data_IF_920795287247
#
_entry.id   IF_920795287247
#
_cell.length_a   1.000
_cell.length_b   1.000
_cell.length_c   1.000
_cell.angle_alpha   90.00
_cell.angle_beta   90.00
_cell.angle_gamma   90.00
#
_symmetry.space_group_name_H-M   'P 1'
#
loop_
_entity.id
_entity.type
_entity.pdbx_description
1 polymer ?
#
# COMPACT_ATOMS: atom_id res chain seq x y z
N UNK A 1 -25.80 12.23 25.71
CA UNK A 1 -25.70 13.14 25.12
C UNK A 1 -26.23 12.67 23.28
N UNK A 2 -27.89 13.24 23.36
CA UNK A 2 -28.06 12.69 22.39
C UNK A 2 -27.59 13.78 20.94
N UNK A 3 -26.67 13.07 19.93
CA UNK A 3 -26.25 14.10 19.12
C UNK A 3 -27.58 14.41 18.29
N UNK A 4 -27.98 15.48 18.01
CA UNK A 4 -28.77 16.02 17.22
C UNK A 4 -28.22 15.56 15.56
N UNK A 5 -29.16 14.98 14.59
CA UNK A 5 -29.22 14.44 13.37
C UNK A 5 -28.01 15.00 12.89
N UNK A 6 -26.86 15.32 11.84
CA UNK A 6 -26.47 16.38 11.40
C UNK A 6 -27.29 16.58 9.86
N UNK A 7 -26.83 18.24 9.96
CA UNK A 7 -28.12 19.10 9.18
C UNK A 7 -27.46 18.83 7.63
N UNK A 8 -28.37 18.75 6.83
CA UNK A 8 -27.68 19.20 5.12
C UNK A 8 -26.59 19.55 4.66
N UNK A 9 -26.39 21.08 5.31
CA UNK A 9 -24.83 21.50 5.00
C UNK A 9 -23.76 20.79 5.67
N UNK A 10 -23.92 20.28 6.67
CA UNK A 10 -23.09 19.60 7.08
C UNK A 10 -22.06 17.56 6.40
N UNK A 11 -23.48 17.25 5.86
CA UNK A 11 -23.46 16.04 5.15
C UNK A 11 -22.59 16.64 3.78
N UNK A 12 -22.82 17.73 3.15
CA UNK A 12 -22.28 18.34 1.97
C UNK A 12 -21.05 18.91 2.16
N UNK A 13 -20.51 19.58 3.18
CA UNK A 13 -19.25 19.75 3.61
C UNK A 13 -18.42 18.68 3.99
N UNK A 14 -18.94 17.49 4.56
CA UNK A 14 -18.33 16.47 4.53
C UNK A 14 -17.98 15.86 3.24
N UNK A 15 -18.99 15.80 2.60
CA UNK A 15 -18.43 14.96 0.94
C UNK A 15 -17.59 16.12 0.65
N UNK A 16 -17.29 16.87 0.14
CA UNK A 16 -16.77 18.18 -0.33
C UNK A 16 -15.37 17.81 0.46
N UNK A 17 -14.85 17.64 1.59
CA UNK A 17 -13.55 17.60 2.12
C UNK A 17 -13.15 15.93 2.69
N UNK A 18 -13.65 15.49 2.44
CA UNK A 18 -13.37 13.97 2.51
C UNK A 18 -12.62 13.84 1.14
N UNK A 19 -11.65 13.27 1.85
CA UNK A 19 -10.47 12.69 0.45
C UNK A 19 -10.42 11.44 0.41
N UNK A 20 -11.28 10.94 1.03
CA UNK A 20 -11.70 9.23 0.25
C UNK A 20 -12.46 8.81 -0.77
N UNK A 21 -12.01 7.43 -1.52
CA UNK A 21 -12.83 7.57 -2.86
C UNK A 21 -14.09 7.50 -2.29
N UNK A 22 -15.33 7.56 -3.24
CA UNK A 22 -16.62 7.23 -3.28
C UNK A 22 -16.66 5.62 -3.98
N UNK A 23 -17.56 5.48 -2.96
CA UNK A 23 -17.69 3.86 -2.98
C UNK A 23 -19.66 3.64 -3.55
N UNK A 24 -19.97 4.75 -3.07
CA UNK A 24 -21.76 4.05 -3.41
C UNK A 24 -22.21 5.14 -3.85
N UNK A 25 -23.22 4.68 -5.03
CA UNK A 25 -23.61 5.61 -5.57
C UNK A 25 -24.37 7.38 -4.48
N UNK A 26 -24.96 6.79 -3.56
CA UNK A 26 -25.46 7.78 -2.40
C UNK A 26 -24.40 8.43 -2.36
N UNK A 27 -22.63 8.37 -1.73
CA UNK A 27 -21.67 9.17 -1.77
C UNK A 27 -21.18 9.98 -2.86
N UNK A 28 -21.38 9.28 -4.07
CA UNK A 28 -21.27 9.70 -5.76
C UNK A 28 -22.26 10.84 -5.55
N UNK A 29 -23.61 11.49 -5.58
CA UNK A 29 -24.19 11.83 -5.72
C UNK A 29 -24.06 13.25 -4.79
N UNK A 30 -24.07 12.46 -3.51
CA UNK A 30 -23.29 14.07 -2.40
C UNK A 30 -22.55 14.88 -2.53
N UNK A 31 -21.17 13.96 -3.05
CA UNK A 31 -20.32 14.77 -3.64
C UNK A 31 -20.48 15.53 -5.06
N UNK A 32 -21.26 14.82 -5.80
CA UNK A 32 -21.78 15.80 -6.74
C UNK A 32 -22.53 17.56 -6.71
N UNK A 33 -23.36 17.17 -5.62
CA UNK A 33 -24.12 18.44 -5.26
C UNK A 33 -23.46 18.93 -4.63
N UNK A 34 -22.38 19.01 -3.80
CA UNK A 34 -21.53 19.86 -3.09
C UNK A 34 -20.56 20.20 -3.70
N UNK A 35 -20.25 20.00 -5.09
CA UNK A 35 -19.33 20.50 -6.28
C UNK A 35 -20.31 21.68 -6.83
N UNK A 36 -21.68 21.13 -6.48
CA UNK A 36 -22.79 22.65 -7.62
C UNK A 36 -23.21 21.93 -8.43
N UNK A 37 -22.73 20.61 -8.90
CA UNK A 37 -23.68 19.83 -10.07
C UNK A 37 -24.95 19.50 -9.83
N UNK A 38 -25.65 19.69 -11.28
CA UNK A 38 -27.63 18.77 -10.80
C UNK A 38 -27.29 17.63 -10.10
N UNK A 39 -28.52 17.59 -9.29
CA UNK A 39 -28.95 16.25 -8.14
C UNK A 39 -28.65 14.82 -9.01
N UNK A 40 -28.91 14.87 -10.24
CA UNK A 40 -29.29 13.30 -11.01
C UNK A 40 -27.54 13.26 -11.55
N UNK A 41 -26.85 14.26 -11.27
CA UNK A 41 -25.68 13.87 -11.55
C UNK A 41 -24.21 12.89 -10.32
N UNK A 42 -23.47 12.22 -10.99
CA UNK A 42 -22.53 11.68 -9.96
C UNK A 42 -21.16 12.12 -9.99
N UNK A 43 -20.28 11.86 -8.84
CA UNK A 43 -18.87 12.40 -9.00
C UNK A 43 -18.30 11.09 -8.49
N UNK A 44 -17.66 10.39 -9.14
CA UNK A 44 -16.91 9.17 -8.65
C UNK A 44 -15.26 9.72 -8.39
N UNK A 45 -14.87 9.51 -6.79
CA UNK A 45 -13.55 10.18 -6.55
C UNK A 45 -13.01 8.88 -6.58
N UNK A 46 -11.56 8.44 -7.10
CA UNK A 46 -10.50 8.13 -6.92
C UNK A 46 -9.19 8.55 -6.59
N UNK A 47 -8.67 7.71 -5.53
CA UNK A 47 -7.73 8.26 -4.98
C UNK A 47 -6.34 7.46 -5.46
N UNK A 48 -5.27 8.10 -6.70
CA UNK A 48 -4.18 7.59 -6.62
C UNK A 48 -2.71 7.82 -6.29
N UNK A 49 -1.97 6.84 -6.43
CA UNK A 49 -0.56 7.07 -5.02
C UNK A 49 0.20 7.12 -6.83
N UNK A 50 0.33 8.38 -6.72
CA UNK A 50 1.58 8.79 -8.19
C UNK A 50 2.67 9.60 -7.49
N UNK A 51 3.86 8.75 -7.56
CA UNK A 51 5.52 9.54 -6.89
C UNK A 51 5.26 9.82 -5.28
N UNK A 52 4.62 8.69 -4.56
CA UNK A 52 4.17 8.66 -3.33
C UNK A 52 3.20 10.18 -3.14
N UNK A 53 2.97 10.82 -4.06
CA UNK A 53 2.04 12.23 -3.25
C UNK A 53 0.23 11.22 -3.83
N UNK A 54 -0.43 11.24 -2.90
CA UNK A 54 -1.93 11.27 -3.31
C UNK A 54 -2.52 12.11 -4.09
N UNK A 55 -3.20 11.92 -5.17
CA UNK A 55 -3.88 12.61 -6.00
C UNK A 55 -5.11 12.45 -6.67
N UNK A 56 -5.80 13.05 -5.75
CA UNK A 56 -7.74 12.75 -5.93
C UNK A 56 -7.73 13.00 -7.52
N UNK A 57 -8.81 12.31 -8.26
CA UNK A 57 -8.98 11.85 -9.79
C UNK A 57 -10.59 12.11 -9.52
N UNK A 58 -11.61 12.97 -9.44
CA UNK A 58 -12.39 12.90 -9.94
C UNK A 58 -13.48 13.12 -11.18
N UNK A 59 -13.83 12.23 -11.19
CA UNK A 59 -15.05 11.50 -12.78
C UNK A 59 -16.03 12.05 -12.31
N UNK A 60 -16.99 13.07 -13.20
CA UNK A 60 -18.06 13.66 -13.30
C UNK A 60 -19.07 12.75 -14.37
N UNK A 61 -20.09 11.79 -13.58
CA UNK A 61 -21.03 11.09 -14.99
C UNK A 61 -22.24 12.19 -14.72
N UNK A 62 -22.30 12.57 -16.20
CA UNK A 62 -23.53 13.60 -16.40
C UNK A 62 -24.48 12.20 -16.92
N UNK A 63 -25.78 12.89 -16.33
CA UNK A 63 -27.06 12.01 -17.67
C UNK A 63 -26.64 12.63 -18.83
N UNK A 64 -26.30 11.96 -19.76
CA UNK A 64 -26.42 12.94 -21.26
C UNK A 64 -27.92 12.21 -21.98
N UNK A 65 -28.18 13.81 -22.48
CA UNK A 65 -29.29 13.57 -23.04
C UNK A 65 -31.06 13.90 -22.34
N UNK A 66 -32.01 13.63 -23.55
CA UNK A 66 -33.64 14.05 -22.72
C UNK A 66 -33.60 13.19 -21.82
N UNK A 67 -34.41 13.49 -20.83
CA UNK A 67 -35.06 13.07 -19.57
C UNK A 67 -35.02 11.57 -19.02
N UNK A 68 -35.27 10.97 -20.76
CA UNK A 68 -35.27 9.33 -20.61
C UNK A 68 -33.93 8.63 -21.07
N UNK A 69 -32.98 9.24 -21.15
CA UNK A 69 -31.91 9.37 -21.63
C UNK A 69 -31.34 8.41 -20.25
N UNK A 70 -30.27 7.23 -20.20
CA UNK A 70 -29.95 6.75 -19.09
C UNK A 70 -28.52 6.41 -19.45
N UNK A 71 -28.06 6.87 -20.25
CA UNK A 71 -26.50 6.88 -20.40
C UNK A 71 -25.85 7.78 -19.88
N UNK A 72 -25.12 7.73 -18.92
CA UNK A 72 -24.10 8.52 -18.57
C UNK A 72 -23.32 8.81 -19.58
N UNK A 73 -22.49 10.28 -19.37
CA UNK A 73 -21.64 10.89 -19.78
C UNK A 73 -20.46 11.63 -18.72
N UNK A 74 -19.35 11.32 -18.92
CA UNK A 74 -18.13 11.36 -18.38
C UNK A 74 -17.99 12.45 -19.00
N UNK A 75 -17.45 13.49 -17.43
CA UNK A 75 -16.73 14.76 -18.06
C UNK A 75 -15.45 15.16 -17.05
N UNK A 76 -14.67 16.02 -17.71
CA UNK A 76 -13.92 16.44 -16.42
C UNK A 76 -14.04 17.83 -15.87
N UNK A 77 -14.05 18.14 -14.58
CA UNK A 77 -14.35 19.40 -13.86
C UNK A 77 -14.97 20.66 -14.88
N UNK A 78 -14.19 21.05 -15.74
CA UNK A 78 -14.08 22.36 -16.42
C UNK A 78 -15.46 22.00 -17.71
N UNK A 79 -15.17 20.91 -18.30
CA UNK A 79 -16.29 20.82 -19.14
C UNK A 79 -17.56 20.07 -18.13
N UNK A 80 -17.77 19.39 -17.15
CA UNK A 80 -18.75 19.23 -16.50
C UNK A 80 -19.30 20.49 -15.87
N UNK A 81 -18.84 21.79 -15.62
CA UNK A 81 -19.03 23.01 -15.01
C UNK A 81 -19.60 23.59 -16.31
N UNK A 82 -19.14 23.69 -17.24
CA UNK A 82 -19.73 24.20 -18.25
C UNK A 82 -21.44 23.66 -18.94
N UNK A 83 -21.09 22.17 -19.06
CA UNK A 83 -22.14 21.41 -19.10
C UNK A 83 -23.59 22.22 -18.37
N UNK A 84 -22.99 22.14 -16.71
CA UNK A 84 -23.73 22.41 -16.02
C UNK A 84 -24.66 23.57 -15.71
N UNK A 85 -23.74 24.52 -16.05
CA UNK A 85 -24.37 25.88 -16.44
C UNK A 85 -25.10 25.70 -17.56
N UNK A 86 -25.19 25.10 -18.99
CA UNK A 86 -25.88 24.80 -19.93
C UNK A 86 -27.15 24.11 -19.44
N UNK A 87 -27.12 22.86 -18.54
CA UNK A 87 -28.25 22.30 -18.12
C UNK A 87 -29.30 23.24 -17.27
N UNK A 88 -28.52 24.33 -16.74
CA UNK A 88 -29.37 24.92 -15.96
C UNK A 88 -30.80 26.42 -16.49
N UNK A 89 -30.01 26.70 -17.74
CA UNK A 89 -30.27 27.21 -19.18
C UNK A 89 -31.65 26.28 -19.45
N UNK A 90 -30.97 25.53 -20.18
CA UNK A 90 -31.70 24.58 -21.42
C UNK A 90 -32.73 23.21 -20.80
N UNK A 91 -32.53 23.08 -19.29
CA UNK A 91 -32.93 21.84 -19.18
C UNK A 91 -32.39 20.27 -19.71
N UNK A 92 -31.67 20.35 -20.62
CA UNK A 92 -30.87 19.28 -21.47
C UNK A 92 -29.75 19.47 -21.81
N UNK A 93 -28.76 18.36 -21.82
CA UNK A 93 -27.62 17.84 -21.92
C UNK A 93 -27.76 17.22 -23.76
N UNK A 94 -27.75 18.37 -24.37
CA UNK A 94 -27.32 18.16 -26.04
C UNK A 94 -25.97 18.15 -26.44
N UNK A 95 -25.22 17.09 -26.46
CA UNK A 95 -24.11 16.49 -26.83
C UNK A 95 -22.79 17.73 -27.84
N UNK A 96 -24.24 17.76 -28.47
CA UNK A 96 -23.86 19.17 -29.64
C UNK A 96 -23.71 20.47 -28.95
N UNK A 97 -24.16 21.17 -28.07
CA UNK A 97 -24.42 22.21 -28.15
C UNK A 97 -22.87 22.94 -27.01
N UNK A 98 -22.54 21.72 -26.96
CA UNK A 98 -20.91 22.29 -25.88
C UNK A 98 -20.18 22.28 -27.06
N UNK A 99 -20.19 22.22 -28.17
CA UNK A 99 -19.40 22.56 -29.06
C UNK A 99 -19.16 23.96 -29.65
N UNK A 100 -20.49 24.75 -29.65
CA UNK A 100 -20.48 26.51 -30.21
C UNK A 100 -20.04 27.62 -29.01
N UNK A 101 -18.96 27.58 -29.11
CA UNK A 101 -18.71 28.18 -28.30
C UNK A 101 -17.64 29.08 -29.33
N UNK A 102 -16.94 28.90 -29.75
CA UNK A 102 -15.95 29.85 -30.82
C UNK A 102 -16.10 29.90 -32.34
N UNK A 103 -16.86 30.96 -33.10
CA UNK A 103 -17.27 31.15 -34.50
C UNK A 103 -16.04 31.87 -34.74
N UNK A 104 -14.74 31.89 -34.97
CA UNK A 104 -13.78 32.19 -35.95
C UNK A 104 -12.42 31.72 -36.05
N UNK A 105 -12.28 30.73 -37.08
CA UNK A 105 -10.80 30.61 -37.71
C UNK A 105 -10.59 29.07 -38.17
N UNK A 106 -10.70 28.69 -39.32
CA UNK A 106 -10.11 27.74 -40.28
C UNK A 106 -9.35 27.19 -39.70
N UNK A 107 -9.43 26.08 -38.90
CA UNK A 107 -8.72 24.73 -38.50
C UNK A 107 -9.27 23.67 -37.82
N UNK A 108 -9.91 22.87 -38.95
CA UNK A 108 -10.43 21.89 -38.26
C UNK A 108 -10.02 20.72 -37.96
N UNK A 109 -9.19 21.05 -36.99
CA UNK A 109 -9.06 19.80 -35.56
C UNK A 109 -10.60 19.76 -34.66
N UNK A 110 -11.19 18.86 -34.49
CA UNK A 110 -11.89 18.44 -33.73
C UNK A 110 -11.57 18.46 -32.36
N UNK A 111 -11.45 19.62 -31.87
CA UNK A 111 -11.31 19.54 -30.28
C UNK A 111 -12.75 18.72 -29.24
N UNK A 112 -13.28 17.83 -29.73
CA UNK A 112 -14.18 17.38 -28.77
C UNK A 112 -13.45 17.30 -27.21
N UNK A 113 -14.48 18.27 -26.92
CA UNK A 113 -13.32 18.76 -25.78
C UNK A 113 -14.05 17.45 -24.27
N UNK A 114 -15.18 16.82 -25.17
CA UNK A 114 -15.71 15.45 -24.68
C UNK A 114 -14.34 14.25 -25.30
N UNK A 115 -13.60 14.37 -24.67
CA UNK A 115 -12.46 13.16 -25.20
C UNK A 115 -13.15 11.60 -24.61
N UNK A 116 -13.95 11.29 -25.20
CA UNK A 116 -14.49 9.86 -24.74
C UNK A 116 -13.26 9.14 -25.03
N UNK A 117 -12.09 8.74 -24.09
CA UNK A 117 -11.46 7.47 -24.27
C UNK A 117 -12.78 6.39 -24.76
N UNK A 118 -12.93 5.31 -25.02
CA UNK A 118 -13.53 4.29 -25.20
C UNK A 118 -13.30 3.70 -23.80
N UNK A 119 -14.02 2.85 -23.16
CA UNK A 119 -13.91 2.31 -21.52
C UNK A 119 -12.60 1.25 -22.32
N UNK A 120 -11.76 1.12 -21.91
CA UNK A 120 -10.11 0.39 -21.57
C UNK A 120 -10.65 -0.78 -20.67
N UNK A 121 -10.66 -2.22 -21.33
CA UNK A 121 -10.80 -3.31 -20.45
C UNK A 121 -9.77 -3.00 -19.56
N UNK A 122 -9.71 -3.57 -18.00
CA UNK A 122 -9.28 -3.18 -16.96
C UNK A 122 -8.16 -4.68 -17.43
N UNK A 123 -8.43 -5.89 -17.86
CA UNK A 123 -7.58 -6.89 -17.82
C UNK A 123 -7.10 -7.32 -19.01
N UNK A 124 -6.20 -7.77 -19.35
CA UNK A 124 -5.68 -8.44 -20.81
C UNK A 124 -5.44 -9.78 -21.02
N UNK A 125 -5.84 -10.32 -22.47
CA UNK A 125 -5.42 -11.55 -22.56
C UNK A 125 -3.85 -12.37 -22.04
N UNK A 126 -3.96 -13.27 -21.38
CA UNK A 126 -2.91 -13.85 -20.45
C UNK A 126 -2.68 -13.73 -19.30
N UNK A 127 -3.47 -12.25 -18.45
CA UNK A 127 -3.11 -11.50 -17.34
C UNK A 127 -3.59 -12.68 -15.81
N UNK A 128 -2.91 -12.80 -15.00
CA UNK A 128 -3.37 -13.81 -13.99
C UNK A 128 -4.71 -12.84 -13.28
N UNK A 129 -5.39 -13.02 -12.49
CA UNK A 129 -6.61 -12.74 -12.31
C UNK A 129 -7.69 -13.56 -10.98
N UNK A 130 -7.58 -12.83 -9.84
CA UNK A 130 -8.90 -13.65 -9.06
C UNK A 130 -10.11 -13.37 -9.71
N UNK A 131 -10.86 -14.41 -9.82
CA UNK A 131 -12.35 -14.60 -10.08
C UNK A 131 -13.29 -15.27 -9.15
N UNK A 132 -14.32 -14.05 -8.35
CA UNK A 132 -15.36 -14.53 -7.49
C UNK A 132 -16.50 -15.80 -7.83
N UNK A 133 -16.49 -16.79 -7.25
CA UNK A 133 -17.37 -17.77 -7.76
C UNK A 133 -17.43 -18.05 -5.78
N UNK A 134 -18.91 -18.41 -5.58
CA UNK A 134 -19.81 -18.74 -4.35
C UNK A 134 -18.50 -18.04 -3.05
N UNK A 135 -19.10 -16.27 -3.49
CA UNK A 135 -18.03 -15.80 -2.56
C UNK A 135 -16.71 -16.10 -2.07
N UNK A 136 -15.80 -16.91 -2.96
CA UNK A 136 -14.49 -17.43 -2.65
C UNK A 136 -13.89 -16.43 -3.96
N UNK A 137 -12.88 -16.33 -3.65
CA UNK A 137 -11.60 -15.93 -4.95
C UNK A 137 -10.94 -17.14 -5.15
N UNK A 138 -10.94 -17.39 -6.53
CA UNK A 138 -9.74 -18.46 -7.16
C UNK A 138 -9.33 -17.56 -8.47
N UNK A 139 -7.80 -18.25 -8.37
CA UNK A 139 -6.94 -17.86 -9.29
C UNK A 139 -7.20 -18.23 -10.45
N UNK A 140 -7.14 -17.59 -11.63
CA UNK A 140 -7.46 -18.20 -12.93
C UNK A 140 -6.36 -17.30 -14.14
N UNK A 141 -6.69 -17.49 -15.20
CA UNK A 141 -6.01 -16.91 -16.33
C UNK A 141 -6.64 -16.48 -17.06
N UNK A 142 -7.18 -14.89 -18.13
CA UNK A 142 -7.61 -15.11 -18.75
C UNK A 142 -7.28 -15.50 -20.12
N UNK A 143 -8.31 -16.11 -20.91
CA UNK A 143 -7.91 -16.97 -22.06
C UNK A 143 -8.20 -16.17 -23.70
N UNK A 144 -9.26 -15.61 -23.39
CA UNK A 144 -9.54 -14.91 -24.56
C UNK A 144 -9.66 -12.97 -24.18
N UNK A 145 -9.67 -12.61 -25.42
CA UNK A 145 -9.53 -11.02 -25.67
C UNK A 145 -10.78 -10.39 -24.89
N UNK A 146 -11.41 -10.02 -23.81
CA UNK A 146 -12.52 -8.93 -23.53
C UNK A 146 -13.40 -8.72 -24.13
N UNK A 147 -14.43 -9.09 -24.27
CA UNK A 147 -15.51 -9.04 -24.86
C UNK A 147 -16.54 -7.85 -24.60
N UNK A 148 -16.68 -6.94 -25.44
CA UNK A 148 -17.88 -5.77 -24.52
C UNK A 148 -19.35 -6.10 -25.36
N UNK A 149 -20.16 -6.67 -24.31
CA UNK A 149 -21.32 -6.82 -24.62
C UNK A 149 -22.62 -5.86 -25.01
N UNK A 150 -21.64 -4.72 -23.70
CA UNK A 150 -22.27 -3.44 -23.58
C UNK A 150 -21.79 -2.60 -24.17
N UNK A 151 -22.06 -1.15 -24.14
CA UNK A 151 -20.66 -0.24 -25.15
C UNK A 151 -20.19 0.25 -23.36
N UNK A 152 -20.46 -0.44 -22.21
CA UNK A 152 -19.92 -0.17 -21.12
C UNK A 152 -19.33 -1.06 -20.26
N UNK A 153 -19.57 -2.33 -20.71
CA UNK A 153 -19.44 -3.67 -20.04
C UNK A 153 -18.01 -4.55 -20.83
N UNK A 154 -17.32 -4.99 -20.15
CA UNK A 154 -16.12 -5.84 -20.60
C UNK A 154 -16.51 -7.50 -19.91
N UNK A 155 -16.88 -8.45 -20.77
CA UNK A 155 -16.90 -9.93 -20.04
C UNK A 155 -15.48 -10.33 -20.64
N UNK A 156 -15.25 -11.37 -19.80
CA UNK A 156 -13.71 -11.85 -19.69
C UNK A 156 -14.25 -13.16 -19.88
N UNK A 157 -13.22 -14.32 -20.79
CA UNK A 157 -12.90 -16.12 -20.44
C UNK A 157 -11.73 -16.35 -19.60
N UNK A 158 -11.88 -16.91 -18.46
CA UNK A 158 -10.67 -17.51 -17.94
C UNK A 158 -10.68 -19.02 -17.79
N UNK A 159 -9.22 -19.55 -17.34
CA UNK A 159 -9.18 -20.75 -17.24
C UNK A 159 -8.84 -20.70 -15.46
N UNK A 160 -9.40 -21.75 -14.67
CA UNK A 160 -9.11 -21.69 -13.31
C UNK A 160 -7.39 -22.86 -13.72
N UNK A 161 -6.69 -22.29 -12.39
CA UNK A 161 -5.51 -22.88 -11.98
C UNK A 161 -5.63 -24.54 -11.48
N UNK A 162 -6.77 -24.56 -10.26
CA UNK A 162 -6.99 -25.88 -9.57
C UNK A 162 -7.41 -26.85 -10.35
N UNK A 163 -8.51 -26.88 -11.34
CA UNK A 163 -8.81 -27.76 -11.87
C UNK A 163 -9.08 -27.98 -13.54
N UNK A 164 -8.22 -26.56 -14.09
CA UNK A 164 -7.92 -26.00 -15.47
C UNK A 164 -9.38 -26.16 -16.06
N UNK A 165 -10.40 -25.74 -15.26
CA UNK A 165 -11.92 -25.85 -15.89
C UNK A 165 -11.99 -24.27 -16.32
N UNK A 166 -12.70 -24.14 -17.94
CA UNK A 166 -12.91 -23.11 -18.31
C UNK A 166 -14.61 -21.95 -18.00
N UNK A 167 -14.33 -21.07 -17.37
CA UNK A 167 -15.83 -19.90 -17.82
C UNK A 167 -15.80 -18.88 -18.39
N UNK A 168 -16.97 -18.50 -19.16
CA UNK A 168 -16.88 -17.42 -20.27
C UNK A 168 -18.20 -16.58 -19.61
N UNK A 169 -17.84 -15.47 -20.22
CA UNK A 169 -18.82 -14.16 -19.84
C UNK A 169 -18.91 -14.00 -18.24
N UNK A 170 -17.92 -13.94 -17.91
CA UNK A 170 -17.35 -13.20 -16.29
C UNK A 170 -17.22 -11.82 -16.41
N UNK A 171 -17.99 -11.01 -15.26
CA UNK A 171 -18.04 -9.65 -15.38
C UNK A 171 -17.04 -8.92 -14.94
N UNK A 172 -16.31 -7.68 -15.50
CA UNK A 172 -15.31 -7.23 -14.48
C UNK A 172 -15.37 -6.92 -13.45
N UNK A 173 -16.52 -6.92 -12.19
CA UNK A 173 -16.98 -6.72 -10.93
C UNK A 173 -16.42 -8.25 -10.25
N UNK A 174 -16.86 -8.98 -10.86
CA UNK A 174 -16.12 -10.20 -10.21
C UNK A 174 -14.54 -10.98 -10.46
N UNK A 175 -14.17 -9.97 -11.16
CA UNK A 175 -12.37 -10.13 -11.30
C UNK A 175 -11.83 -9.14 -10.48
N UNK A 176 -10.52 -9.30 -9.87
CA UNK A 176 -9.38 -8.54 -9.62
C UNK A 176 -8.16 -9.03 -10.05
N UNK A 177 -6.93 -8.47 -9.95
CA UNK A 177 -5.82 -8.20 -10.03
C UNK A 177 -5.17 -9.42 -9.30
N UNK A 178 -4.62 -10.91 -10.09
CA UNK A 178 -4.06 -12.12 -9.58
C UNK A 178 -3.18 -11.59 -8.57
N UNK A 179 -2.18 -12.02 -7.43
CA UNK A 179 -0.89 -12.14 -6.81
C UNK A 179 0.03 -12.71 -8.26
N UNK A 180 0.59 -13.03 -8.49
CA UNK A 180 1.79 -13.07 -9.64
C UNK A 180 1.52 -14.15 -8.85
N UNK A 181 1.53 -16.18 -8.94
CA UNK A 181 2.44 -17.08 -8.85
C UNK A 181 3.99 -17.08 -8.40
N UNK A 182 4.89 -16.35 -9.35
CA UNK A 182 6.17 -16.58 -9.29
C UNK A 182 6.45 -15.51 -8.15
N UNK A 183 5.84 -14.15 -8.32
CA UNK A 183 6.42 -13.36 -6.58
C UNK A 183 5.32 -13.75 -5.46
N UNK A 184 4.24 -14.19 -5.53
CA UNK A 184 4.14 -15.12 -3.93
C UNK A 184 4.93 -16.00 -4.05
N UNK A 185 5.24 -16.94 -4.93
CA UNK A 185 6.85 -17.88 -4.16
C UNK A 185 8.10 -17.44 -4.20
N UNK A 186 8.70 -16.09 -4.35
CA UNK A 186 9.38 -15.60 -4.17
C UNK A 186 9.41 -14.78 -2.88
N UNK A 187 8.08 -14.11 -2.80
CA UNK A 187 8.01 -13.69 -0.95
C UNK A 187 7.85 -14.78 0.08
N UNK A 188 7.45 -16.18 -0.66
CA UNK A 188 8.03 -17.05 0.60
C UNK A 188 9.18 -17.37 0.42
N UNK A 189 10.06 -17.34 0.01
CA UNK A 189 11.36 -17.82 -0.02
C UNK A 189 11.18 -18.32 -0.98
N UNK A 190 11.37 -18.72 -2.01
CA UNK A 190 11.25 -19.61 -3.07
C UNK A 190 11.97 -18.75 -4.27
N UNK A 191 12.67 -19.48 -5.56
CA UNK A 191 13.55 -18.78 -6.10
C UNK A 191 12.34 -18.66 -7.61
N UNK A 192 12.15 -17.74 -8.53
CA UNK A 192 11.39 -17.62 -9.62
C UNK A 192 10.81 -18.49 -10.59
N UNK A 193 11.60 -19.92 -10.39
CA UNK A 193 10.77 -20.94 -11.14
C UNK A 193 9.93 -21.49 -10.24
N UNK A 194 9.20 -21.04 -9.10
CA UNK A 194 8.72 -21.83 -8.17
C UNK A 194 7.04 -21.41 -8.47
N UNK A 195 6.10 -21.77 -8.21
CA UNK A 195 5.03 -21.14 -8.10
C UNK A 195 4.61 -21.14 -6.64
N UNK A 196 3.13 -20.38 -6.06
CA UNK A 196 2.45 -20.39 -5.19
C UNK A 196 1.29 -19.49 -5.30
N UNK A 197 -0.25 -19.88 -5.05
CA UNK A 197 -1.21 -19.84 -5.05
C UNK A 197 -2.00 -20.24 -3.59
N UNK A 198 -2.79 -19.37 -3.32
CA UNK A 198 -3.47 -19.33 -2.45
C UNK A 198 -4.75 -20.01 -2.55
N UNK A 199 -4.90 -21.26 -1.57
CA UNK A 199 -6.11 -21.82 -1.74
C UNK A 199 -6.68 -21.64 0.09
N UNK A 200 -7.69 -20.61 0.33
CA UNK A 200 -7.95 -19.88 1.31
C UNK A 200 -6.88 -19.67 2.28
N UNK A 201 -6.79 -19.92 3.21
CA UNK A 201 -5.68 -19.77 4.14
C UNK A 201 -4.60 -20.59 4.16
N UNK A 202 -4.40 -21.23 3.28
CA UNK A 202 -3.08 -22.08 2.74
C UNK A 202 -2.83 -21.45 1.52
N UNK A 203 -1.54 -21.83 1.36
CA UNK A 203 -0.93 -21.85 0.01
C UNK A 203 -0.43 -23.77 -0.62
N UNK A 204 -0.59 -23.42 -1.52
CA UNK A 204 -0.17 -24.33 -2.50
C UNK A 204 1.09 -23.76 -3.04
N UNK A 205 2.13 -24.89 -2.74
CA UNK A 205 3.27 -24.11 -3.44
C UNK A 205 4.07 -25.36 -4.65
N UNK A 206 4.11 -25.01 -5.87
CA UNK A 206 4.65 -25.97 -7.15
C UNK A 206 6.12 -25.63 -7.47
N UNK A 207 6.66 -27.18 -7.38
CA UNK A 207 7.96 -26.81 -7.61
C UNK A 207 7.90 -26.86 -9.36
N UNK A 208 9.14 -26.64 -9.73
CA UNK A 208 9.78 -26.25 -11.51
C UNK A 208 9.40 -28.05 -11.94
N UNK A 209 9.46 -28.45 -11.33
CA UNK A 209 9.42 -29.98 -11.45
C UNK A 209 7.83 -30.80 -11.57
N UNK A 210 6.91 -29.63 -11.08
CA UNK A 210 5.62 -30.23 -11.86
C UNK A 210 5.03 -30.89 -9.81
N UNK A 211 5.88 -31.26 -9.14
CA UNK A 211 5.71 -31.43 -7.24
C UNK A 211 5.13 -30.08 -6.95
N UNK A 212 3.38 -30.76 -6.48
CA UNK A 212 3.02 -29.70 -5.44
C UNK A 212 2.87 -30.10 -3.91
N UNK A 213 3.24 -29.14 -3.50
CA UNK A 213 3.42 -29.23 -1.50
C UNK A 213 1.95 -28.12 -1.24
N UNK A 214 1.37 -29.15 -0.43
CA UNK A 214 0.29 -28.67 0.53
C UNK A 214 0.68 -27.43 1.65
N UNK A 215 2.16 -27.08 1.65
CA UNK A 215 2.49 -26.36 3.33
C UNK A 215 4.01 -25.87 2.24
N UNK A 216 4.36 -24.49 2.79
CA UNK A 216 5.28 -23.63 2.71
C UNK A 216 7.19 -24.62 3.42
N UNK A 217 6.50 -25.32 4.30
CA UNK A 217 7.49 -25.97 5.26
C UNK A 217 8.02 -27.20 4.58
N UNK A 218 7.01 -27.92 4.02
CA UNK A 218 7.37 -29.37 3.04
C UNK A 218 7.93 -29.02 1.91
N UNK A 219 7.66 -27.70 1.10
CA UNK A 219 8.15 -27.19 -0.38
C UNK A 219 9.58 -26.54 0.07
N UNK A 220 9.85 -25.85 1.31
CA UNK A 220 11.15 -25.18 1.83
C UNK A 220 11.97 -26.58 1.88
N UNK A 221 11.61 -27.66 2.71
CA UNK A 221 12.57 -28.22 2.74
C UNK A 221 12.99 -29.35 1.48
N UNK A 222 12.08 -29.53 0.76
CA UNK A 222 12.56 -29.84 -1.15
C UNK A 222 13.66 -28.83 -1.60
N UNK A 223 12.95 -27.54 -1.11
CA UNK A 223 14.04 -26.55 -2.10
C UNK A 223 15.19 -26.76 -1.34
N UNK A 224 15.33 -26.50 -0.11
CA UNK A 224 16.88 -26.48 0.32
C UNK A 224 17.47 -27.95 -0.22
N UNK A 225 17.28 -29.24 -0.01
CA UNK A 225 17.56 -30.50 -0.46
C UNK A 225 18.18 -30.55 -2.08
N UNK A 226 17.46 -29.60 -3.23
CA UNK A 226 17.72 -29.34 -4.74
C UNK A 226 18.62 -28.55 -4.42
N UNK A 227 18.43 -27.23 -3.54
CA UNK A 227 20.16 -26.18 -3.81
C UNK A 227 21.35 -26.72 -3.45
N UNK A 228 21.08 -27.54 -1.88
CA UNK A 228 22.03 -28.52 -1.19
C UNK A 228 23.00 -29.56 -2.69
N UNK A 229 22.18 -29.82 -3.37
CA UNK A 229 22.55 -30.47 -4.52
C UNK A 229 23.60 -31.03 -5.46
N UNK A 230 24.03 -29.35 -5.41
CA UNK A 230 25.30 -29.71 -5.95
C UNK A 230 26.88 -29.31 -5.48
N UNK A 231 26.45 -28.71 -4.10
CA UNK A 231 27.71 -29.21 -3.32
C UNK A 231 27.72 -30.28 -2.19
N UNK A 232 27.04 -30.70 -2.21
CA UNK A 232 27.05 -31.96 -0.39
C UNK A 232 26.42 -33.27 -0.54
N UNK A 233 27.38 -33.93 -2.23
CA UNK A 233 27.82 -35.72 -2.16
C UNK A 233 29.10 -35.41 -1.55
N UNK A 234 29.30 -35.69 -0.23
CA UNK A 234 30.40 -35.92 0.66
C UNK A 234 30.73 -35.42 2.13
N UNK A 235 29.56 -35.84 2.65
CA UNK A 235 30.33 -36.37 4.01
C UNK A 235 29.14 -37.07 5.05
N UNK A 236 28.47 -37.92 5.27
CA UNK A 236 28.01 -38.58 6.29
C UNK A 236 28.88 -38.70 7.48
N UNK A 237 28.29 -37.89 8.44
CA UNK A 237 28.39 -38.15 9.61
C UNK A 237 28.56 -37.42 11.03
N UNK A 238 27.67 -37.32 12.09
CA UNK A 238 27.88 -36.73 13.47
C UNK A 238 27.38 -35.57 13.53
N UNK A 239 25.75 -35.30 13.94
CA UNK A 239 25.50 -34.30 14.62
C UNK A 239 26.79 -33.84 16.24
N UNK A 240 26.72 -32.10 15.86
CA UNK A 240 26.96 -31.55 16.70
C UNK A 240 26.71 -29.95 15.79
N UNK A 241 25.38 -29.47 16.89
CA UNK A 241 25.05 -27.95 17.31
C UNK A 241 26.09 -27.36 16.63
N UNK A 242 26.10 -26.61 15.89
CA UNK A 242 26.70 -25.27 15.42
C UNK A 242 25.82 -24.43 14.55
N UNK A 243 24.85 -23.92 14.80
CA UNK A 243 24.79 -23.09 13.86
C UNK A 243 25.14 -22.26 12.58
N UNK A 244 25.58 -22.04 11.91
CA UNK A 244 26.09 -21.84 10.68
C UNK A 244 25.65 -20.59 9.69
N UNK A 245 25.45 -19.06 10.51
CA UNK A 245 25.88 -17.76 9.75
C UNK A 245 24.29 -18.12 9.02
N UNK A 246 23.27 -17.62 9.62
CA UNK A 246 22.46 -16.34 9.13
C UNK A 246 23.52 -15.45 9.40
N UNK A 247 22.99 -14.32 8.54
CA UNK A 247 24.18 -12.81 8.56
C UNK A 247 22.89 -12.09 9.16
N UNK A 248 23.10 -12.50 10.47
CA UNK A 248 22.02 -12.29 11.74
C UNK A 248 22.52 -10.93 12.19
N UNK A 249 22.06 -10.10 12.84
CA UNK A 249 22.45 -8.78 13.75
C UNK A 249 23.73 -9.36 14.72
N UNK A 250 24.50 -8.46 15.18
CA UNK A 250 25.59 -8.09 15.57
C UNK A 250 25.30 -8.95 16.90
N UNK A 251 26.05 -9.58 17.74
CA UNK A 251 25.89 -9.93 19.00
C UNK A 251 25.44 -8.82 20.05
N UNK A 252 24.46 -7.94 20.04
CA UNK A 252 24.48 -6.54 20.74
C UNK A 252 24.46 -7.33 22.76
N UNK A 253 25.39 -6.20 23.38
CA UNK A 253 25.37 -6.49 24.51
C UNK A 253 24.07 -5.73 25.18
N UNK A 254 23.09 -6.00 25.53
CA UNK A 254 22.44 -5.81 26.51
C UNK A 254 22.33 -5.46 28.12
N UNK A 255 23.69 -5.44 28.34
CA UNK A 255 23.85 -4.89 29.87
C UNK A 255 25.30 -4.39 29.74
N UNK A 256 25.82 -3.66 30.88
CA UNK A 256 27.23 -2.84 31.06
C UNK A 256 27.75 -1.76 31.04
N UNK A 257 26.68 -1.20 30.06
CA UNK A 257 26.92 0.33 29.91
C UNK A 257 26.13 1.23 30.22
N UNK A 258 26.42 2.57 30.55
CA UNK A 258 25.52 3.50 31.23
C UNK A 258 24.31 3.75 30.60
N UNK A 259 24.45 3.72 29.39
CA UNK A 259 23.57 4.12 28.06
C UNK A 259 22.42 3.59 27.83
N UNK A 260 23.12 1.77 28.64
CA UNK A 260 22.14 1.29 28.00
C UNK A 260 20.58 1.69 28.45
N UNK A 261 19.26 1.24 27.72
CA UNK A 261 17.79 1.82 28.50
C UNK A 261 17.59 2.92 28.18
N UNK A 262 18.39 3.89 28.05
CA UNK A 262 18.14 5.36 28.04
C UNK A 262 17.66 5.92 26.76
N UNK A 263 16.73 6.56 26.82
CA UNK A 263 16.33 7.56 25.45
C UNK A 263 17.07 8.55 24.71
N UNK A 264 16.88 8.51 24.01
CA UNK A 264 18.28 9.87 23.11
C UNK A 264 16.63 10.17 22.05
N UNK A 265 17.18 11.53 21.77
CA UNK A 265 16.44 12.08 20.36
C UNK A 265 17.32 11.92 19.36
N UNK A 266 16.63 11.35 18.11
CA UNK A 266 17.31 11.15 16.88
C UNK A 266 16.73 12.18 15.39
N UNK A 267 17.44 12.93 15.50
CA UNK A 267 16.68 13.99 14.32
C UNK A 267 17.80 13.83 12.86
N UNK A 268 17.21 13.77 11.72
CA UNK A 268 17.91 12.75 10.44
C UNK A 268 16.77 13.90 9.39
N UNK A 269 17.58 14.11 8.23
CA UNK A 269 16.66 14.84 7.40
C UNK A 269 16.29 13.89 6.11
N UNK A 270 15.12 13.83 6.02
CA UNK A 270 14.53 12.96 4.50
C UNK A 270 14.23 14.39 3.39
N UNK A 271 14.90 13.65 2.23
CA UNK A 271 14.27 14.12 1.08
C UNK A 271 12.73 13.67 0.54
N UNK A 272 11.80 14.49 0.96
CA UNK A 272 10.52 14.40 0.57
C UNK A 272 9.75 14.51 0.01
N UNK A 273 10.31 15.74 -1.27
CA UNK A 273 10.73 15.39 -2.50
C UNK A 273 11.88 16.04 -3.13
N UNK A 274 11.57 16.43 -4.67
CA UNK A 274 13.04 17.04 -5.45
C UNK A 274 13.66 18.52 -5.26
N UNK A 275 12.48 18.85 -4.05
CA UNK A 275 12.84 20.35 -3.62
C UNK A 275 13.19 20.46 -2.51
N UNK A 276 12.36 19.65 -1.35
CA UNK A 276 11.80 19.70 -0.31
C UNK A 276 12.34 18.75 1.24
N UNK A 277 13.23 19.22 1.52
CA UNK A 277 13.82 18.47 2.31
C UNK A 277 13.07 18.53 3.78
N UNK A 278 13.42 17.70 4.64
CA UNK A 278 11.80 18.34 5.90
C UNK A 278 13.03 17.03 6.79
N UNK A 279 12.92 17.78 8.12
CA UNK A 279 13.76 17.65 9.27
C UNK A 279 12.80 16.66 10.38
N UNK A 280 13.34 15.23 11.12
CA UNK A 280 12.19 14.37 11.49
C UNK A 280 12.92 14.00 12.77
N UNK A 281 12.42 14.41 13.94
CA UNK A 281 12.90 14.00 15.16
C UNK A 281 12.13 13.06 15.60
N UNK A 282 12.72 11.81 16.24
CA UNK A 282 12.35 10.47 16.84
C UNK A 282 12.77 10.81 18.05
N UNK A 283 12.19 9.73 18.84
CA UNK A 283 12.72 9.41 19.99
C UNK A 283 13.02 8.12 20.20
N UNK A 284 14.11 7.64 20.36
CA UNK A 284 14.57 6.28 20.98
C UNK A 284 14.98 5.32 21.69
N UNK A 285 15.37 3.99 22.21
CA UNK A 285 15.90 3.43 23.21
C UNK A 285 17.23 2.91 22.70
N UNK A 286 18.33 3.58 23.85
CA UNK A 286 19.54 2.57 23.59
C UNK A 286 19.72 0.66 24.01
N UNK A 287 19.32 -0.15 22.89
CA UNK A 287 19.06 -1.84 23.46
C UNK A 287 20.07 -2.44 23.65
N UNK A 288 21.61 -1.99 22.69
CA UNK A 288 22.52 -3.13 22.78
C UNK A 288 23.72 -2.22 22.32
N UNK A 289 24.84 -2.92 22.62
CA UNK A 289 26.11 -1.97 22.36
C UNK A 289 27.04 -3.38 22.33
N UNK A 290 28.29 -2.69 21.00
CA UNK A 290 29.91 -3.32 20.70
C UNK A 290 30.29 -2.42 21.63
N UNK A 291 31.48 -3.19 22.47
CA UNK A 291 32.10 -2.64 23.02
C UNK A 291 33.36 -2.53 22.19
N UNK A 292 34.51 -1.27 22.40
CA UNK A 292 35.21 -1.04 21.60
C UNK A 292 36.43 -2.12 22.14
N UNK A 293 36.66 -2.93 22.86
CA UNK A 293 37.53 -4.08 23.11
C UNK A 293 37.07 -5.69 22.58
N UNK A 294 35.93 -5.53 21.96
CA UNK A 294 35.16 -6.27 20.98
C UNK A 294 36.06 -6.86 20.12
N UNK A 295 36.50 -8.15 20.00
CA UNK A 295 37.32 -7.71 18.68
C UNK A 295 36.71 -9.49 17.62
N UNK A 296 36.72 -9.51 16.95
CA UNK A 296 36.24 -10.79 15.87
C UNK A 296 37.35 -11.63 15.87
N UNK A 297 37.18 -12.94 15.02
CA UNK A 297 37.92 -14.13 15.68
C UNK A 297 39.23 -14.20 14.97
N UNK A 298 39.47 -12.89 14.11
CA UNK A 298 40.79 -12.66 13.09
C UNK A 298 41.27 -11.40 14.18
N UNK A 299 40.95 -10.86 15.19
CA UNK A 299 41.65 -9.92 16.23
C UNK A 299 41.42 -8.90 15.28
N UNK A 300 40.23 -8.26 14.14
CA UNK A 300 40.13 -7.06 14.40
C UNK A 300 38.98 -6.62 15.24
N UNK A 301 38.96 -5.24 15.37
CA UNK A 301 37.57 -4.68 16.90
C UNK A 301 36.48 -4.74 16.06
N UNK A 302 35.63 -4.88 16.72
CA UNK A 302 34.31 -4.81 16.24
C UNK A 302 33.42 -4.00 15.72
N UNK A 303 33.92 -2.73 15.96
CA UNK A 303 33.79 -1.83 15.46
C UNK A 303 34.79 0.11 15.38
N UNK A 304 34.64 0.60 14.20
CA UNK A 304 36.33 1.72 14.37
C UNK A 304 35.14 2.90 13.54
N UNK A 305 35.38 3.87 14.84
CA UNK A 305 34.70 4.84 14.22
C UNK A 305 35.05 5.57 13.15
N UNK A 306 34.10 6.31 12.70
CA UNK A 306 34.58 6.80 11.04
C UNK A 306 35.44 8.70 11.48
N UNK A 307 34.93 8.82 12.51
CA UNK A 307 35.47 10.40 12.92
C UNK A 307 37.29 9.74 13.34
N UNK A 308 37.37 9.20 14.05
CA UNK A 308 38.39 8.98 15.00
C UNK A 308 39.20 8.25 13.99
N UNK A 309 38.79 6.87 13.37
CA UNK A 309 39.97 5.69 12.95
C UNK A 309 40.09 4.38 13.22
N UNK A 310 39.50 5.07 14.76
CA UNK A 310 40.07 3.88 16.18
C UNK A 310 38.95 3.40 16.44
N UNK A 311 39.44 1.78 17.35
CA UNK A 311 38.38 1.34 17.46
C UNK A 311 37.75 1.77 18.89
N UNK A 312 36.04 1.80 18.64
CA UNK A 312 35.08 2.66 19.36
C UNK A 312 33.69 1.99 19.97
N UNK A 313 33.12 1.99 20.53
CA UNK A 313 31.93 1.68 20.87
C UNK A 313 30.48 1.86 20.22
N UNK A 314 30.07 0.94 19.68
CA UNK A 314 28.87 1.50 18.41
C UNK A 314 27.63 0.76 19.36
N UNK A 315 26.38 1.41 19.31
CA UNK A 315 25.27 1.52 19.91
C UNK A 315 23.84 1.20 19.03
N UNK A 316 23.36 0.45 19.66
CA UNK A 316 22.11 0.12 19.04
C UNK A 316 20.79 1.01 19.26
N UNK A 317 20.07 1.28 18.67
CA UNK A 317 19.16 2.46 19.06
C UNK A 317 17.57 2.27 18.31
N UNK A 318 16.77 1.75 18.84
CA UNK A 318 15.37 1.45 18.59
C UNK A 318 14.58 2.34 18.65
N UNK A 319 13.75 2.68 17.85
CA UNK A 319 12.37 3.68 17.65
C UNK A 319 11.26 3.37 18.28
N UNK A 320 10.50 4.08 18.65
CA UNK A 320 9.01 3.24 19.08
C UNK A 320 8.26 3.76 17.73
N UNK A 321 7.44 2.96 17.65
CA UNK A 321 6.25 2.91 16.64
C UNK A 321 5.21 4.40 16.29
N UNK A 322 5.20 5.04 16.55
CA UNK A 322 4.61 6.68 16.41
C UNK A 322 3.71 6.85 15.17
N UNK A 323 2.64 5.57 15.32
CA UNK A 323 1.67 5.75 14.36
C UNK A 323 1.00 7.34 13.85
N UNK A 324 0.99 8.16 14.82
CA UNK A 324 0.74 9.59 15.54
C UNK A 324 1.77 10.47 14.58
N UNK A 325 3.23 9.68 14.47
CA UNK A 325 3.84 11.41 13.78
C UNK A 325 3.25 11.67 12.51
N UNK A 326 3.46 12.92 12.14
CA UNK A 326 2.84 13.55 10.58
C UNK A 326 4.13 13.06 9.65
N UNK A 327 5.44 12.30 9.54
CA UNK A 327 6.18 11.53 9.02
C UNK A 327 6.09 10.30 9.90
N UNK A 328 4.86 9.48 9.89
CA UNK A 328 5.07 7.94 10.19
C UNK A 328 5.82 7.14 9.15
N UNK A 329 5.65 7.20 8.11
CA UNK A 329 6.06 6.73 6.86
C UNK A 329 7.39 6.52 7.26
N UNK A 330 8.10 8.03 7.07
CA UNK A 330 9.55 7.65 7.01
C UNK A 330 10.40 7.51 8.48
N UNK A 331 9.74 6.89 9.67
CA UNK A 331 10.27 6.68 11.13
C UNK A 331 11.38 5.24 10.48
N UNK A 332 11.97 5.55 11.71
CA UNK A 332 13.42 4.60 11.60
C UNK A 332 12.72 3.43 12.25
N UNK A 333 13.16 2.30 12.24
CA UNK A 333 12.55 1.08 12.84
C UNK A 333 13.98 1.07 14.07
N UNK A 334 15.07 1.03 13.32
CA UNK A 334 16.37 1.17 14.33
C UNK A 334 17.71 1.63 13.37
N UNK A 335 18.81 2.40 14.33
CA UNK A 335 19.95 2.96 13.35
C UNK A 335 21.01 2.47 15.04
N UNK A 336 22.07 2.37 14.09
CA UNK A 336 23.14 2.26 15.15
C UNK A 336 24.09 3.68 15.01
N UNK A 337 24.38 4.13 16.24
CA UNK A 337 25.25 5.69 16.49
C UNK A 337 26.26 5.48 17.35
N UNK A 338 27.41 6.07 17.34
CA UNK A 338 28.70 6.27 17.73
C UNK A 338 28.47 6.67 19.10
N UNK A 339 29.51 6.68 20.39
CA UNK A 339 29.08 7.25 21.70
C UNK A 339 28.82 8.43 21.78
N UNK A 340 29.77 9.54 20.58
CA UNK A 340 29.32 11.07 20.68
C UNK A 340 28.17 11.67 20.00
N UNK A 341 27.63 10.55 19.07
CA UNK A 341 26.20 10.96 18.55
C UNK A 341 24.93 11.23 20.57
N UNK A 342 25.52 9.58 20.87
CA UNK A 342 24.26 9.43 21.88
C UNK A 342 24.68 10.65 22.85
N UNK A 343 25.80 11.14 23.02
CA UNK A 343 25.71 12.24 24.40
C UNK A 343 25.69 13.95 23.53
N UNK A 344 25.44 14.17 22.68
CA UNK A 344 25.08 14.79 22.15
C UNK A 344 23.39 15.23 21.99
N UNK A 345 22.25 14.06 21.99
CA UNK A 345 21.47 13.36 21.75
C UNK A 345 20.66 12.84 23.21
N UNK A 346 21.66 12.79 23.85
CA UNK A 346 20.71 12.02 25.13
C UNK A 346 19.64 12.60 26.00
N UNK A 347 18.40 12.07 26.03
CA UNK A 347 17.83 13.11 27.55
C UNK A 347 17.94 12.60 28.02
N UNK A 348 17.76 13.77 29.23
CA UNK A 348 18.11 13.60 30.83
C UNK A 348 16.76 12.13 30.81
N UNK A 349 18.03 12.07 32.71
CA UNK A 349 17.32 10.76 33.23
C UNK A 349 15.67 11.02 33.67
N UNK A 350 14.58 10.22 33.55
CA UNK A 350 13.36 10.75 33.57
C UNK A 350 13.25 10.61 35.51
N UNK A 351 12.96 11.45 35.94
CA UNK A 351 13.06 11.87 37.85
C UNK A 351 11.85 10.44 37.91
N UNK A 352 12.03 10.26 38.92
CA UNK A 352 11.10 9.01 38.80
C UNK A 352 9.87 9.40 39.91
N UNK A 353 8.89 9.98 38.59
CA UNK A 353 7.51 10.27 38.92
C UNK A 353 6.94 9.53 40.49
N UNK A 354 6.88 10.42 41.53
CA UNK A 354 6.82 10.39 42.71
C UNK A 354 5.12 9.81 43.16
N UNK A 355 5.22 8.56 43.43
CA UNK A 355 4.01 7.73 43.59
C UNK A 355 2.80 8.60 44.40
N UNK A 356 2.09 9.04 43.41
CA UNK A 356 0.77 9.54 43.44
C UNK A 356 -0.16 8.77 44.85
N UNK A 357 -0.43 9.14 46.05
CA UNK A 357 -1.17 8.83 47.22
C UNK A 357 -2.47 8.38 46.78
N UNK A 358 -2.51 6.97 46.51
CA UNK A 358 -3.95 6.35 46.26
C UNK A 358 -5.13 6.69 47.49
N UNK A 359 -6.08 7.51 46.97
CA UNK A 359 -6.67 8.11 48.27
C UNK A 359 -7.50 6.51 48.35
N UNK A 360 -8.09 6.19 50.01
CA UNK A 360 -8.79 5.30 50.48
C UNK A 360 -9.87 5.99 50.32
N UNK A 361 -11.06 5.26 49.40
CA UNK A 361 -12.32 5.54 49.62
C UNK A 361 -12.96 4.52 50.47
N UNK A 362 -13.41 5.83 51.74
CA UNK A 362 -14.01 5.41 53.00
C UNK A 362 -15.21 5.14 52.58
N UNK A 363 -15.48 4.00 53.04
CA UNK A 363 -17.14 3.69 53.07
C UNK A 363 -17.66 4.16 54.06
N UNK A 364 -18.87 5.23 54.31
CA UNK A 364 -19.73 5.34 54.91
C UNK A 364 -20.37 4.36 55.51
N UNK A 365 -21.16 3.67 56.13
CA UNK A 365 -22.28 2.62 56.99
C UNK A 365 -23.46 3.97 56.63
#
# INVERSE_FOLDING_TARGET
>A
MSLLPPTISQIYAKAMFDPRPTKTIISQKQLAYALGYPMDWRVERTVMIEDGKKIIQDRIHALGGKKNQTKYMWLHHEAAQKAALLFEKEGTLDPTAIEDGNTNGNNKEKETGSHLLPPIARFRKGEVVQVKYEDKWWAATITKRPKKKNDDEFYYSVVYHGDSATQDDIAEEDLRTGEDPSELAVALGFDATWSASRRGTRFVIQAPCGKTFPSKKAALKHFRDLTAGDSAKGKKRKASEKEKEDAGDPPWRRDGHDFIGRKMVWTFQHKASARRQITIEQVGFIEGYIDKADTDKEGNPGYVSEKTGKPASLFHVVFEDNPGHPYAQYLLDHTDVEEFEILENLLPPEEPKAKTPTSSKKRRR
#
